data_IF_139848453548
#
_entry.id   IF_139848453548
#
_cell.length_a   1.000
_cell.length_b   1.000
_cell.length_c   1.000
_cell.angle_alpha   90.00
_cell.angle_beta   90.00
_cell.angle_gamma   90.00
#
_symmetry.space_group_name_H-M   'P 1'
#
loop_
_entity.id
_entity.type
_entity.pdbx_description
1 polymer ?
#
# COMPACT_ATOMS: atom_id res chain seq x y z
N UNK A 1 -3.98 9.91 -23.78
CA UNK A 1 -3.69 8.32 -23.18
C UNK A 1 -4.24 7.28 -24.51
N UNK A 2 -3.64 6.67 -24.76
CA UNK A 2 -3.60 5.12 -25.40
C UNK A 2 -2.94 4.56 -25.18
N UNK A 3 -3.49 3.55 -24.45
CA UNK A 3 -3.42 2.32 -23.82
C UNK A 3 -3.92 0.84 -24.40
N UNK A 4 -3.10 -0.18 -24.53
CA UNK A 4 -4.07 -1.36 -24.58
C UNK A 4 -3.81 -2.60 -23.43
N UNK A 5 -5.00 -3.29 -23.23
CA UNK A 5 -4.94 -4.07 -22.38
C UNK A 5 -4.60 -5.76 -22.64
N UNK A 6 -4.11 -6.09 -21.95
CA UNK A 6 -3.70 -7.63 -21.82
C UNK A 6 -3.81 -8.04 -20.70
N UNK A 7 -4.40 -9.57 -20.89
CA UNK A 7 -4.40 -10.53 -19.76
C UNK A 7 -3.39 -11.67 -20.20
N UNK A 8 -2.63 -11.91 -19.28
CA UNK A 8 -1.90 -13.11 -19.07
C UNK A 8 -1.49 -13.74 -17.41
N UNK A 9 -1.27 -14.99 -17.83
CA UNK A 9 -1.15 -16.03 -16.66
C UNK A 9 0.55 -16.71 -16.91
N UNK A 10 1.13 -16.18 -15.43
CA UNK A 10 2.45 -16.32 -15.16
C UNK A 10 2.60 -17.81 -14.82
N UNK A 11 2.97 -18.76 -15.06
CA UNK A 11 3.66 -19.89 -14.31
C UNK A 11 4.26 -19.62 -13.20
N UNK A 12 3.92 -20.28 -12.01
CA UNK A 12 4.50 -20.12 -10.49
C UNK A 12 4.96 -21.32 -10.09
N UNK A 13 5.95 -21.34 -9.46
CA UNK A 13 6.34 -22.63 -8.17
C UNK A 13 6.29 -22.48 -7.15
N UNK A 14 5.24 -22.98 -6.31
CA UNK A 14 4.91 -22.99 -4.89
C UNK A 14 6.67 -23.21 -4.35
N UNK A 15 6.75 -22.21 -3.24
CA UNK A 15 7.79 -22.19 -2.34
C UNK A 15 7.19 -22.71 -1.19
N UNK A 16 7.11 -23.53 -0.27
CA UNK A 16 6.64 -23.51 1.42
C UNK A 16 7.27 -23.09 2.43
N UNK A 17 7.53 -22.18 2.83
CA UNK A 17 7.99 -21.47 3.86
C UNK A 17 7.62 -22.56 5.23
N UNK A 18 8.66 -23.03 5.71
CA UNK A 18 9.03 -24.58 6.29
C UNK A 18 8.65 -23.99 7.90
N UNK A 19 9.07 -23.45 8.07
CA UNK A 19 9.01 -22.59 9.42
C UNK A 19 8.10 -21.63 10.11
N UNK A 20 6.97 -22.50 11.37
CA UNK A 20 6.33 -21.32 12.00
C UNK A 20 5.59 -20.57 11.86
N UNK A 21 5.18 -20.44 10.11
CA UNK A 21 4.57 -19.32 9.46
C UNK A 21 2.96 -20.47 9.27
N UNK A 22 2.26 -20.37 10.95
CA UNK A 22 0.71 -20.25 10.93
C UNK A 22 0.01 -19.49 9.88
N UNK A 23 -0.78 -20.18 9.45
CA UNK A 23 -1.34 -19.49 8.42
C UNK A 23 -3.29 -18.51 9.65
N UNK A 24 -2.24 -17.54 10.18
CA UNK A 24 -3.18 -16.74 10.96
C UNK A 24 -4.68 -16.46 10.43
N UNK A 25 -6.08 -16.56 11.00
CA UNK A 25 -7.02 -15.97 10.92
C UNK A 25 -6.85 -14.61 10.68
N UNK A 26 -7.81 -14.25 9.91
CA UNK A 26 -8.23 -12.27 9.60
C UNK A 26 -7.05 -11.98 8.61
N UNK A 27 -7.20 -10.65 8.92
CA UNK A 27 -6.39 -9.62 7.93
C UNK A 27 -4.99 -9.76 8.13
N UNK A 28 -4.12 -10.43 9.31
CA UNK A 28 -2.81 -11.25 9.96
C UNK A 28 -2.24 -11.77 8.56
N UNK A 29 -3.14 -12.29 7.47
CA UNK A 29 -2.67 -13.86 6.93
C UNK A 29 -1.78 -13.24 5.59
N UNK A 30 -1.58 -11.61 5.68
CA UNK A 30 -1.42 -11.22 4.13
C UNK A 30 0.41 -11.21 4.71
N UNK A 31 1.51 -11.53 3.28
CA UNK A 31 2.85 -11.21 3.54
C UNK A 31 3.24 -10.13 2.68
N UNK A 32 4.43 -9.52 3.39
CA UNK A 32 4.63 -8.86 1.92
C UNK A 32 6.02 -8.99 2.32
N UNK A 33 6.44 -8.91 1.37
CA UNK A 33 8.09 -8.61 0.42
C UNK A 33 8.65 -7.89 -0.12
N UNK A 34 10.25 -7.73 0.07
CA UNK A 34 11.11 -7.29 -0.56
C UNK A 34 12.30 -7.75 -1.07
N UNK A 35 13.06 -7.65 -2.48
CA UNK A 35 14.34 -7.58 -2.95
C UNK A 35 14.92 -6.94 -2.54
N UNK A 36 16.52 -6.99 -2.31
CA UNK A 36 17.61 -6.46 -1.89
C UNK A 36 19.18 -7.05 -2.35
N UNK A 37 19.56 -6.52 -3.48
CA UNK A 37 20.80 -7.35 -3.71
C UNK A 37 19.97 -8.58 -4.07
N UNK A 38 20.70 -9.75 -3.64
CA UNK A 38 20.59 -11.01 -3.46
C UNK A 38 19.77 -12.07 -2.89
N UNK A 39 19.07 -10.61 -2.43
CA UNK A 39 18.04 -11.17 -0.52
C UNK A 39 16.62 -11.13 -0.67
N UNK A 40 15.81 -11.74 -0.85
CA UNK A 40 14.40 -11.53 -0.33
C UNK A 40 13.94 -11.33 1.19
N UNK A 41 13.48 -10.64 1.68
CA UNK A 41 12.96 -10.19 2.95
C UNK A 41 11.36 -10.40 2.61
N UNK A 42 10.85 -11.16 3.45
CA UNK A 42 10.00 -11.73 4.25
C UNK A 42 8.99 -10.97 5.24
N UNK A 43 8.05 -10.25 5.76
CA UNK A 43 7.05 -10.06 6.64
C UNK A 43 5.81 -10.29 6.41
N UNK A 44 5.26 -11.24 8.00
CA UNK A 44 4.32 -11.46 8.22
C UNK A 44 3.12 -10.28 8.33
N UNK A 45 1.95 -10.30 8.50
CA UNK A 45 1.24 -9.72 8.93
C UNK A 45 1.08 -9.28 10.71
N UNK A 46 1.45 -10.04 11.30
CA UNK A 46 2.33 -10.47 12.43
C UNK A 46 3.68 -9.72 13.01
N UNK A 47 4.13 -9.76 11.69
CA UNK A 47 5.66 -8.73 12.31
C UNK A 47 6.38 -9.28 12.66
N UNK A 48 6.93 -10.76 11.91
CA UNK A 48 7.91 -11.91 11.84
C UNK A 48 8.60 -11.33 10.33
N UNK A 49 9.97 -11.46 10.76
CA UNK A 49 10.85 -10.99 9.82
C UNK A 49 11.47 -12.42 9.23
N UNK A 50 11.42 -13.13 8.29
CA UNK A 50 12.76 -13.69 7.59
C UNK A 50 13.28 -13.32 6.30
N UNK A 51 14.70 -13.77 5.63
CA UNK A 51 15.09 -13.44 4.85
C UNK A 51 15.71 -14.87 4.57
N UNK A 52 16.14 -14.71 2.84
CA UNK A 52 16.37 -16.14 2.37
C UNK A 52 17.20 -15.55 0.91
N UNK A 53 17.87 -16.28 0.59
CA UNK A 53 18.72 -16.16 -0.68
C UNK A 53 18.11 -15.98 -1.98
N UNK A 54 17.86 -14.92 -3.47
CA UNK A 54 17.14 -15.21 -4.42
C UNK A 54 17.90 -16.45 -5.29
N UNK A 55 18.93 -16.18 -5.39
CA UNK A 55 20.11 -17.16 -6.29
C UNK A 55 19.52 -18.65 -5.84
N UNK A 56 19.13 -19.10 -4.88
CA UNK A 56 18.58 -20.58 -4.12
C UNK A 56 17.68 -20.62 -4.53
N UNK A 57 16.66 -20.24 -5.24
CA UNK A 57 14.86 -20.50 -5.70
C UNK A 57 14.86 -21.79 -6.52
N UNK A 58 15.89 -22.08 -7.13
CA UNK A 58 16.12 -23.65 -7.74
C UNK A 58 15.96 -24.84 -6.71
N UNK A 59 16.54 -24.68 -5.82
CA UNK A 59 16.87 -25.43 -4.59
C UNK A 59 15.79 -26.00 -4.05
N UNK A 60 15.71 -27.55 -3.71
CA UNK A 60 14.36 -27.97 -3.16
C UNK A 60 13.97 -27.65 -1.90
N UNK A 61 15.28 -27.07 -1.11
CA UNK A 61 14.98 -26.71 0.47
C UNK A 61 15.16 -25.05 0.42
N UNK A 62 14.58 -24.58 0.45
CA UNK A 62 15.01 -22.95 0.88
C UNK A 62 15.39 -22.49 2.22
N UNK A 63 16.27 -22.21 2.36
CA UNK A 63 17.10 -21.59 3.59
C UNK A 63 16.89 -20.67 3.94
N UNK A 64 15.77 -20.07 5.06
CA UNK A 64 15.16 -19.21 5.68
C UNK A 64 16.22 -19.47 6.94
N UNK A 65 15.98 -17.35 7.36
CA UNK A 65 16.73 -16.38 8.52
C UNK A 65 15.64 -16.13 8.97
N UNK A 66 15.73 -16.30 10.19
CA UNK A 66 15.18 -15.31 11.51
C UNK A 66 15.82 -14.02 11.24
N UNK A 67 15.23 -12.68 10.97
CA UNK A 67 15.73 -11.23 11.23
C UNK A 67 14.94 -11.16 12.69
N UNK A 68 15.59 -11.16 13.75
CA UNK A 68 15.16 -10.43 14.97
C UNK A 68 14.55 -8.94 14.84
N UNK A 69 13.49 -8.89 15.40
CA UNK A 69 13.29 -7.09 15.58
C UNK A 69 12.52 -7.10 17.24
N UNK A 70 12.61 -5.68 18.01
CA UNK A 70 11.71 -5.36 18.42
C UNK A 70 10.78 -5.15 18.59
N UNK A 71 9.99 -5.00 17.26
CA UNK A 71 8.46 -4.60 17.21
C UNK A 71 7.39 -4.66 18.29
N UNK A 72 7.27 -6.07 18.77
CA UNK A 72 6.27 -6.11 19.75
C UNK A 72 6.56 -5.00 21.13
N UNK A 73 8.06 -5.65 21.50
CA UNK A 73 7.90 -4.92 22.52
C UNK A 73 8.18 -3.18 22.52
N UNK A 74 8.23 -2.52 21.23
CA UNK A 74 8.56 -1.32 21.15
C UNK A 74 7.21 -0.65 21.19
N UNK A 75 6.24 -1.45 20.45
CA UNK A 75 4.91 -1.58 20.12
C UNK A 75 3.77 -1.42 21.57
N UNK A 76 4.19 -2.27 22.44
CA UNK A 76 3.88 -2.02 24.13
C UNK A 76 4.49 -1.54 25.05
N UNK A 77 5.82 -0.80 24.68
CA UNK A 77 6.42 0.45 25.20
C UNK A 77 5.61 1.57 25.17
N UNK A 78 4.68 1.69 24.15
CA UNK A 78 4.23 2.40 23.39
C UNK A 78 2.41 2.52 23.76
N UNK A 79 1.77 1.58 24.04
CA UNK A 79 0.66 1.36 24.64
C UNK A 79 -0.23 1.18 23.71
N UNK A 80 0.54 0.65 22.34
CA UNK A 80 -0.03 0.18 21.36
C UNK A 80 -0.07 -1.40 20.99
N UNK A 81 -1.47 -1.84 20.38
CA UNK A 81 -0.91 -3.35 20.07
C UNK A 81 -1.37 -3.06 17.96
N UNK A 82 -0.33 -4.51 17.99
CA UNK A 82 -0.29 -4.26 16.23
C UNK A 82 -1.46 -5.64 16.00
N UNK A 83 -2.81 -4.48 15.24
CA UNK A 83 -3.55 -4.95 14.16
C UNK A 83 -3.16 -6.14 12.85
N UNK A 84 -1.73 -5.42 12.29
CA UNK A 84 -2.09 -6.15 11.32
C UNK A 84 -0.67 -5.04 10.45
N UNK A 85 -0.09 -5.52 9.55
CA UNK A 85 1.31 -5.00 8.96
C UNK A 85 0.53 -5.12 7.84
N UNK A 86 0.68 -3.75 6.68
CA UNK A 86 0.29 -3.77 5.21
C UNK A 86 1.50 -3.45 4.24
N UNK A 87 2.46 -3.31 4.81
CA UNK A 87 3.60 -2.95 3.68
C UNK A 87 5.10 -3.02 4.74
N UNK A 88 5.98 -3.49 3.41
CA UNK A 88 6.84 -3.70 3.35
C UNK A 88 8.20 -3.15 2.72
N UNK A 89 9.21 -1.65 2.85
CA UNK A 89 9.91 -1.28 1.60
C UNK A 89 11.13 -1.11 2.45
N UNK A 90 12.30 -1.40 1.68
CA UNK A 90 13.65 -0.85 1.78
C UNK A 90 14.41 0.23 1.14
N UNK A 91 14.73 1.49 1.79
CA UNK A 91 15.41 2.83 0.98
C UNK A 91 16.42 3.02 1.87
N UNK A 92 17.64 2.87 1.14
CA UNK A 92 19.40 3.31 1.79
C UNK A 92 19.50 3.07 2.88
N UNK A 93 19.09 1.63 3.19
CA UNK A 93 19.88 0.72 4.31
C UNK A 93 18.73 0.65 5.77
N UNK A 94 17.52 1.65 5.04
CA UNK A 94 16.66 1.71 6.08
C UNK A 94 15.48 1.03 5.41
N UNK A 95 14.94 0.13 6.44
CA UNK A 95 13.70 -0.35 6.29
C UNK A 95 12.05 0.37 6.93
N UNK A 96 11.55 0.10 6.32
CA UNK A 96 9.96 0.83 6.26
C UNK A 96 9.06 -0.10 6.62
N UNK A 97 7.86 -0.09 7.62
CA UNK A 97 6.65 -0.88 7.76
C UNK A 97 5.94 -0.10 7.81
N UNK A 98 4.62 0.24 7.24
CA UNK A 98 3.40 0.27 7.40
C UNK A 98 2.56 -0.59 8.48
N UNK A 99 1.87 -0.20 9.48
CA UNK A 99 1.07 -0.86 10.75
C UNK A 99 -0.20 -0.56 11.06
N UNK A 100 -1.08 -1.02 11.08
CA UNK A 100 -2.52 -0.84 11.75
C UNK A 100 -2.35 -1.20 13.36
N UNK A 101 -2.36 -0.41 14.17
CA UNK A 101 -2.41 0.40 15.24
C UNK A 101 -3.41 0.21 16.22
N UNK A 102 -3.78 -0.03 17.25
CA UNK A 102 -4.97 0.01 18.09
C UNK A 102 -3.83 0.49 19.29
N UNK A 103 -4.80 1.81 20.01
CA UNK A 103 -3.81 2.77 20.98
C UNK A 103 -4.56 1.94 22.54
N UNK A 104 -4.12 1.94 23.61
CA UNK A 104 -5.18 1.63 24.39
C UNK A 104 -6.77 1.95 24.89
N UNK A 105 -7.37 3.29 24.56
CA UNK A 105 -8.65 3.62 24.09
C UNK A 105 -9.48 3.10 23.40
N UNK A 106 -8.68 1.85 22.41
CA UNK A 106 -9.23 0.54 21.79
C UNK A 106 -9.65 1.57 20.03
N UNK A 107 -8.66 2.87 20.00
CA UNK A 107 -8.95 3.63 18.38
C UNK A 107 -7.88 3.26 17.95
N UNK A 108 -8.32 3.03 16.40
CA UNK A 108 -6.99 2.39 15.14
C UNK A 108 -6.72 3.57 14.71
N UNK A 109 -5.50 3.43 14.61
CA UNK A 109 -4.66 4.26 13.49
C UNK A 109 -4.02 3.11 12.49
N UNK A 110 -2.94 4.38 11.62
CA UNK A 110 -2.12 3.23 10.52
C UNK A 110 -0.69 4.50 10.72
N UNK A 111 -0.13 3.71 10.62
CA UNK A 111 1.69 4.07 10.96
C UNK A 111 2.96 3.88 10.28
N UNK A 112 3.89 4.72 10.21
CA UNK A 112 5.07 3.67 9.49
C UNK A 112 6.24 3.71 10.71
N UNK A 113 6.72 2.72 10.63
CA UNK A 113 7.75 2.23 11.72
C UNK A 113 9.13 2.40 10.61
N UNK A 114 10.20 2.75 11.34
CA UNK A 114 11.44 2.42 10.09
C UNK A 114 12.63 1.97 11.21
N UNK A 115 13.32 0.88 10.81
CA UNK A 115 14.76 0.75 11.40
C UNK A 115 16.01 0.52 10.44
N UNK A 116 17.03 1.17 11.13
CA UNK A 116 18.42 0.57 10.19
C UNK A 116 18.29 -0.75 9.83
N UNK A 117 18.90 -0.96 8.50
CA UNK A 117 18.85 -2.28 8.15
C UNK A 117 19.86 -2.70 7.66
N UNK A 118 20.18 -3.94 8.67
CA UNK A 118 21.52 -5.27 8.10
C UNK A 118 21.65 -6.20 8.19
N UNK A 119 20.54 -7.14 7.70
CA UNK A 119 20.24 -8.75 8.31
C UNK A 119 20.69 -8.80 9.65
N UNK A 120 20.92 -8.10 10.52
CA UNK A 120 21.50 -8.64 12.26
C UNK A 120 19.99 -8.42 13.03
N UNK A 121 19.76 -7.39 12.56
CA UNK A 121 18.74 -6.82 13.60
C UNK A 121 17.97 -5.96 13.79
N UNK A 122 16.37 -5.88 13.81
CA UNK A 122 15.39 -4.58 13.68
C UNK A 122 15.10 -3.97 14.27
N UNK A 123 15.32 -2.52 15.07
CA UNK A 123 15.25 -1.57 16.27
C UNK A 123 14.15 -0.26 15.64
N UNK A 124 12.77 -0.89 15.66
CA UNK A 124 11.69 0.46 15.08
C UNK A 124 11.61 1.07 16.24
N UNK A 125 11.28 2.40 15.44
CA UNK A 125 11.18 3.42 15.80
C UNK A 125 9.79 4.22 14.66
N UNK A 126 9.11 5.19 15.57
CA UNK A 126 8.29 5.72 14.30
C UNK A 126 8.50 7.07 13.72
N UNK A 127 8.70 6.54 12.54
CA UNK A 127 8.70 7.76 11.21
C UNK A 127 7.19 8.54 11.09
N UNK A 128 6.19 7.77 11.54
CA UNK A 128 5.36 8.63 11.34
C UNK A 128 3.87 8.32 12.15
N UNK A 129 3.18 8.71 13.02
CA UNK A 129 2.33 8.44 14.18
C UNK A 129 0.95 9.66 13.70
N UNK A 130 0.19 9.21 12.71
CA UNK A 130 -0.57 10.84 12.49
C UNK A 130 -2.03 10.77 13.73
N UNK A 131 -2.18 10.01 14.93
CA UNK A 131 -3.13 9.57 15.61
C UNK A 131 -4.61 10.01 15.07
N UNK A 132 -4.87 8.54 14.31
CA UNK A 132 -6.07 9.07 13.47
C UNK A 132 -7.07 8.83 14.53
N UNK A 133 -7.24 8.63 15.40
CA UNK A 133 -8.73 8.13 16.71
C UNK A 133 -9.85 7.39 15.86
N UNK A 134 -9.70 6.32 15.10
CA UNK A 134 -11.06 5.97 14.23
C UNK A 134 -11.42 4.95 15.32
N UNK A 135 -12.60 5.08 15.25
CA UNK A 135 -13.78 4.05 16.19
C UNK A 135 -13.61 3.04 15.74
N UNK A 136 -13.46 2.38 14.98
CA UNK A 136 -13.78 0.88 14.51
C UNK A 136 -12.71 0.49 13.43
N UNK A 137 -12.43 -0.79 13.74
CA UNK A 137 -11.58 -1.68 12.66
C UNK A 137 -12.24 -1.89 11.29
N UNK A 138 -11.17 -1.46 10.72
CA UNK A 138 -11.21 -1.47 8.86
C UNK A 138 -10.33 -2.05 8.45
N UNK A 139 -10.95 -2.84 7.09
CA UNK A 139 -9.95 -3.96 6.07
C UNK A 139 -9.62 -2.59 5.04
N UNK A 140 -10.00 -1.76 5.21
CA UNK A 140 -10.29 -0.34 3.99
C UNK A 140 -9.05 0.47 4.24
N UNK A 141 -8.03 0.08 4.60
CA UNK A 141 -6.61 0.87 5.30
C UNK A 141 -6.26 1.23 4.59
N UNK A 142 -5.46 1.18 3.08
CA UNK A 142 -4.55 1.00 2.52
C UNK A 142 -3.25 0.45 2.64
N UNK A 143 -2.70 1.54 3.25
CA UNK A 143 -1.14 1.43 3.93
C UNK A 143 0.16 1.05 3.02
N UNK A 144 0.17 1.34 1.74
CA UNK A 144 1.23 0.85 0.86
C UNK A 144 2.57 2.51 0.66
N UNK A 145 3.40 1.93 1.07
CA UNK A 145 4.62 2.42 0.93
C UNK A 145 5.64 2.44 -0.37
N UNK A 146 5.91 3.03 -0.93
CA UNK A 146 6.52 3.88 -2.12
C UNK A 146 8.11 4.88 -1.72
N UNK A 147 9.31 4.51 -2.39
CA UNK A 147 10.15 5.53 -2.74
C UNK A 147 9.59 6.72 -3.17
N UNK A 148 10.05 7.95 -2.92
CA UNK A 148 9.54 8.93 -3.70
C UNK A 148 10.63 9.73 -4.34
N UNK A 149 11.46 9.88 -3.81
CA UNK A 149 12.84 10.84 -3.87
C UNK A 149 14.19 10.86 -2.66
N UNK A 150 15.19 10.97 -2.79
CA UNK A 150 16.11 10.60 -1.64
C UNK A 150 15.52 10.69 -0.18
N UNK A 151 14.52 11.87 -0.14
CA UNK A 151 14.10 12.03 1.25
C UNK A 151 13.03 11.78 1.62
N UNK A 152 12.39 11.17 1.05
CA UNK A 152 10.56 10.92 0.64
C UNK A 152 10.35 10.19 0.42
N UNK A 153 9.07 9.71 0.82
CA UNK A 153 7.96 8.56 1.14
C UNK A 153 6.83 8.74 0.53
N UNK A 154 6.02 8.14 -0.13
CA UNK A 154 4.80 8.21 -0.50
C UNK A 154 4.06 6.38 0.52
N UNK A 155 2.76 7.30 1.11
CA UNK A 155 2.18 6.70 1.47
C UNK A 155 0.30 6.51 1.70
N UNK A 156 0.22 5.55 1.27
CA UNK A 156 -1.48 5.33 0.70
C UNK A 156 -2.38 5.27 2.13
N UNK A 157 -3.65 6.18 2.40
CA UNK A 157 -4.40 5.87 3.61
C UNK A 157 -5.81 5.92 2.77
N UNK A 158 -6.08 4.33 3.22
CA UNK A 158 -7.01 4.02 2.93
C UNK A 158 -8.78 4.74 3.29
N UNK A 159 -9.93 4.90 3.41
CA UNK A 159 -11.04 5.11 3.75
C UNK A 159 -11.50 4.86 5.20
N UNK A 160 -11.29 3.60 6.09
CA UNK A 160 -11.11 3.23 7.19
C UNK A 160 -12.57 3.07 7.41
N UNK A 161 -13.52 2.76 6.72
CA UNK A 161 -15.13 2.68 7.21
C UNK A 161 -15.41 4.01 7.85
N UNK A 162 -14.59 5.15 6.92
CA UNK A 162 -14.85 6.45 7.60
C UNK A 162 -15.53 7.64 6.39
N UNK A 163 -16.07 6.92 5.42
CA UNK A 163 -16.34 7.74 3.96
C UNK A 163 -16.68 8.81 3.88
N UNK A 164 -17.47 9.56 5.66
CA UNK A 164 -17.65 11.05 5.07
C UNK A 164 -16.53 11.80 5.89
N UNK A 165 -15.76 11.18 5.98
CA UNK A 165 -14.10 12.03 6.50
C UNK A 165 -13.08 12.05 4.79
N UNK A 166 -13.44 11.23 3.96
CA UNK A 166 -12.60 11.27 3.27
C UNK A 166 -12.37 12.35 2.37
N UNK A 167 -13.55 13.40 1.91
CA UNK A 167 -13.23 14.16 1.23
C UNK A 167 -12.57 15.54 1.99
N UNK A 168 -12.62 15.40 3.14
CA UNK A 168 -12.05 16.86 4.06
C UNK A 168 -10.36 16.40 3.58
N UNK A 169 -10.02 17.69 3.47
CA UNK A 169 -8.48 17.88 3.16
C UNK A 169 -7.71 17.89 4.33
N UNK A 170 -8.21 18.43 5.83
CA UNK A 170 -7.66 18.37 6.69
C UNK A 170 -7.13 16.81 7.72
N UNK A 171 -7.76 15.75 6.98
CA UNK A 171 -7.83 14.11 7.56
C UNK A 171 -7.22 13.55 6.64
N UNK A 172 -6.84 12.26 6.91
CA UNK A 172 -6.14 11.72 6.50
C UNK A 172 -7.03 10.44 5.70
N UNK A 173 -7.90 9.91 6.17
CA UNK A 173 -8.59 8.83 5.61
C UNK A 173 -8.98 9.51 4.43
N UNK A 174 -8.57 8.17 3.22
CA UNK A 174 -8.73 8.15 1.59
C UNK A 174 -7.95 9.45 1.00
N UNK A 175 -5.70 9.07 1.41
CA UNK A 175 -5.68 10.53 0.77
C UNK A 175 -4.38 9.41 0.70
N UNK A 176 -2.98 10.03 -0.84
CA UNK A 176 -2.17 9.94 -0.86
C UNK A 176 -1.38 10.64 -0.13
N UNK A 177 -0.28 10.77 0.59
CA UNK A 177 0.54 11.98 1.27
C UNK A 177 2.22 11.19 0.36
N UNK A 178 3.23 12.56 0.43
CA UNK A 178 4.46 12.54 0.67
C UNK A 178 4.71 12.48 2.20
N UNK A 179 5.65 11.87 3.09
CA UNK A 179 6.39 11.76 4.21
C UNK A 179 7.24 11.83 3.94
N UNK A 180 8.42 13.44 4.13
CA UNK A 180 10.01 13.65 4.76
C UNK A 180 10.42 12.97 5.51
N UNK A 181 11.44 12.38 5.10
CA UNK A 181 12.49 10.65 6.31
C UNK A 181 12.96 11.51 7.85
N UNK A 182 12.94 12.94 7.10
CA UNK A 182 14.43 13.32 8.35
C UNK A 182 13.12 14.25 9.30
N UNK A 183 12.12 15.40 8.81
CA UNK A 183 11.39 16.02 9.87
C UNK A 183 10.11 15.67 9.98
N UNK A 184 10.00 14.34 9.05
CA UNK A 184 8.63 14.21 9.32
C UNK A 184 7.04 14.48 9.02
N UNK A 185 7.49 15.76 8.39
CA UNK A 185 6.21 16.74 7.65
C UNK A 185 5.36 15.67 6.71
N UNK A 186 4.30 16.04 6.36
CA UNK A 186 3.69 15.54 5.09
C UNK A 186 2.85 16.35 4.37
N UNK A 187 3.10 16.22 3.06
CA UNK A 187 2.26 17.01 2.37
C UNK A 187 0.72 16.34 1.16
N UNK A 188 0.24 16.74 0.82
CA UNK A 188 -0.92 15.97 0.40
C UNK A 188 -1.52 16.16 -0.80
N UNK A 189 -0.71 14.68 -1.34
CA UNK A 189 -0.69 14.36 -3.18
C UNK A 189 -1.84 14.20 -3.41
N UNK A 190 -2.89 13.32 -2.86
CA UNK A 190 -4.23 13.26 -3.94
C UNK A 190 -5.57 12.83 -2.40
N UNK A 191 -6.73 13.03 -2.76
CA UNK A 191 -7.56 12.71 -2.30
C UNK A 191 -8.62 11.95 -2.79
N UNK A 192 -9.90 11.34 -1.83
CA UNK A 192 -10.99 10.52 -2.65
C UNK A 192 -10.63 9.24 -2.88
N UNK A 193 -9.59 8.70 -2.31
CA UNK A 193 -9.18 7.19 -2.26
C UNK A 193 -10.37 6.23 -1.41
N UNK A 194 -10.27 5.00 -1.93
CA UNK A 194 -10.98 4.33 -0.51
C UNK A 194 -9.88 3.19 -0.46
N UNK A 195 -9.64 2.32 -0.82
CA UNK A 195 -8.44 0.96 -0.53
C UNK A 195 -7.78 0.70 -1.27
N UNK A 196 -6.66 1.77 -1.33
CA UNK A 196 -5.59 1.36 -2.15
C UNK A 196 -4.52 -0.03 -1.68
N UNK A 197 -4.23 -1.22 -2.96
CA UNK A 197 -3.51 -2.49 -2.64
C UNK A 197 -2.28 -2.16 -3.84
N UNK A 198 -2.26 -1.39 -4.04
CA UNK A 198 -0.85 -1.45 -4.93
C UNK A 198 -0.54 0.64 -5.06
N UNK A 199 0.71 0.59 -4.63
CA UNK A 199 1.19 2.30 -4.91
C UNK A 199 2.32 2.17 -5.39
N UNK A 200 2.54 3.20 -6.63
CA UNK A 200 4.08 2.62 -7.46
C UNK A 200 4.62 4.67 -7.86
N UNK A 201 5.75 4.98 -7.28
CA UNK A 201 6.68 6.34 -8.48
C UNK A 201 6.96 5.61 -9.63
N UNK A 202 6.98 6.69 -10.44
CA UNK A 202 7.95 6.47 -11.65
C UNK A 202 8.30 7.62 -12.36
N UNK A 203 9.22 7.36 -13.08
CA UNK A 203 9.67 8.92 -13.73
C UNK A 203 9.81 8.54 -15.36
N UNK A 204 8.97 8.87 -16.24
CA UNK A 204 8.66 8.52 -17.80
C UNK A 204 10.03 9.27 -18.40
N UNK A 205 10.42 8.84 -19.86
CA UNK A 205 11.69 9.00 -20.45
C UNK A 205 11.61 10.59 -20.76
N UNK A 206 10.49 11.65 -20.52
CA UNK A 206 10.32 12.59 -20.62
C UNK A 206 11.01 13.66 -19.55
N UNK A 207 11.27 12.81 -18.21
CA UNK A 207 11.42 13.37 -16.99
C UNK A 207 9.94 13.83 -16.36
N UNK A 208 9.05 13.34 -16.54
CA UNK A 208 7.53 14.02 -16.02
C UNK A 208 7.27 12.98 -14.92
N UNK A 209 6.92 12.89 -13.82
CA UNK A 209 7.01 12.16 -12.54
C UNK A 209 5.59 12.24 -12.19
N UNK A 210 4.86 10.59 -12.02
CA UNK A 210 3.95 9.79 -11.92
C UNK A 210 3.89 9.12 -10.54
N UNK A 211 2.42 9.21 -10.02
CA UNK A 211 2.37 8.24 -8.61
C UNK A 211 1.04 7.75 -9.52
N UNK A 212 0.66 6.46 -9.61
CA UNK A 212 -0.16 4.93 -10.04
C UNK A 212 -0.44 4.47 -8.79
N UNK A 213 -1.91 4.35 -8.16
CA UNK A 213 -2.31 3.29 -7.34
C UNK A 213 -3.29 2.19 -7.96
N UNK A 214 -3.51 1.33 -7.55
CA UNK A 214 -4.56 0.29 -7.32
C UNK A 214 -5.45 0.33 -6.75
N UNK A 215 -6.45 0.31 -6.78
CA UNK A 215 -7.27 0.79 -5.53
C UNK A 215 -9.07 -0.47 -5.58
N UNK A 216 -9.34 -1.03 -4.62
CA UNK A 216 -10.71 -2.00 -4.44
C UNK A 216 -11.63 -0.41 -4.38
N UNK A 217 -12.75 -0.64 -5.42
CA UNK A 217 -14.34 -0.79 -5.65
C UNK A 217 -15.38 -0.99 -4.27
N UNK A 218 -16.05 -0.48 -3.94
CA UNK A 218 -17.02 -0.98 -3.32
C UNK A 218 -17.37 -2.70 -4.51
N UNK A 219 -18.47 -2.82 -4.78
CA UNK A 219 -18.90 -3.74 -5.32
C UNK A 219 -18.98 -3.86 -6.60
N UNK A 220 -18.16 -4.43 -7.50
CA UNK A 220 -17.58 -3.76 -9.03
C UNK A 220 -16.65 -2.33 -8.48
N UNK A 221 -16.33 -2.09 -9.78
CA UNK A 221 -15.33 -0.64 -9.63
C UNK A 221 -14.09 -0.49 -9.29
N UNK A 222 -12.93 -1.50 -9.10
CA UNK A 222 -11.98 -1.63 -9.10
C UNK A 222 -11.18 -0.24 -9.85
N UNK A 223 -10.33 0.48 -9.63
CA UNK A 223 -9.44 1.13 -9.98
C UNK A 223 -7.88 1.25 -10.32
N UNK A 224 -7.07 1.63 -11.73
CA UNK A 224 -6.11 2.07 -11.54
C UNK A 224 -5.94 3.66 -11.68
N UNK A 225 -5.57 4.18 -10.40
CA UNK A 225 -5.40 5.67 -10.39
C UNK A 225 -3.93 6.26 -11.07
N UNK A 226 -3.73 7.35 -11.70
CA UNK A 226 -2.44 7.77 -11.84
C UNK A 226 -2.71 9.89 -11.47
N UNK A 227 -1.30 10.24 -11.14
CA UNK A 227 -1.78 11.08 -10.71
C UNK A 227 -0.10 12.09 -11.62
N UNK A 228 -0.25 12.90 -12.48
CA UNK A 228 1.03 13.43 -13.01
C UNK A 228 1.51 14.82 -12.28
N UNK A 229 2.62 14.83 -11.43
CA UNK A 229 3.11 15.49 -10.31
C UNK A 229 3.52 16.44 -11.14
N UNK A 230 3.65 17.22 -12.13
CA UNK A 230 3.82 18.42 -13.18
C UNK A 230 2.88 19.33 -12.61
N UNK A 231 1.85 19.05 -12.64
CA UNK A 231 0.81 19.85 -12.99
C UNK A 231 0.57 20.63 -11.38
N UNK A 232 1.53 19.67 -10.49
CA UNK A 232 1.47 20.37 -8.98
C UNK A 232 -0.19 20.85 -8.44
N UNK A 233 -1.17 20.01 -8.84
CA UNK A 233 -2.39 20.16 -8.46
C UNK A 233 -2.93 18.81 -7.57
N UNK A 234 -3.76 19.05 -6.46
CA UNK A 234 -4.51 17.81 -5.76
C UNK A 234 -5.65 17.71 -6.23
N UNK A 235 -5.32 16.30 -6.87
CA UNK A 235 -6.04 15.33 -7.65
C UNK A 235 -7.59 15.25 -6.43
N UNK A 236 -8.71 14.69 -6.93
CA UNK A 236 -9.32 14.33 -6.46
C UNK A 236 -10.42 13.25 -6.91
N UNK A 237 -9.69 11.78 -6.45
CA UNK A 237 -10.92 11.08 -7.38
C UNK A 237 -11.90 10.25 -6.68
N UNK A 238 -12.12 11.08 -5.91
CA UNK A 238 -14.24 11.04 -6.22
C UNK A 238 -14.58 10.13 -4.89
N UNK A 239 -13.91 9.10 -4.20
CA UNK A 239 -14.47 8.08 -3.13
C UNK A 239 -15.29 9.23 -2.14
N UNK A 240 -16.43 8.73 -1.65
CA UNK A 240 -17.27 7.98 -1.43
C UNK A 240 -18.80 9.00 -2.57
N UNK A 241 -17.85 9.81 -3.18
CA UNK A 241 -19.44 10.40 -3.99
C UNK A 241 -19.03 9.97 -5.51
N UNK A 242 -18.28 9.49 -6.31
CA UNK A 242 -17.88 8.63 -7.65
C UNK A 242 -17.30 7.46 -6.82
N UNK A 243 -18.04 6.92 -8.07
CA UNK A 243 -17.78 5.10 -8.18
C UNK A 243 -18.33 4.21 -9.49
N UNK A 244 -17.42 3.42 -9.84
CA UNK A 244 -18.12 2.97 -11.18
C UNK A 244 -18.28 1.65 -10.17
N UNK A 245 -18.36 1.07 -9.08
CA UNK A 245 -19.32 0.15 -8.67
C UNK A 245 -20.33 0.89 -8.00
N UNK A 246 -20.93 -0.65 -7.21
CA UNK A 246 -22.36 -0.57 -6.19
C UNK A 246 -22.12 -0.92 -5.05
N UNK A 247 -23.12 -0.56 -4.17
CA UNK A 247 -23.12 -0.96 -2.60
C UNK A 247 -22.90 -2.77 -2.85
N UNK A 248 -22.96 -2.83 -1.53
CA UNK A 248 -22.55 -4.50 -1.36
C UNK A 248 -24.25 -5.24 -1.59
N UNK A 249 -25.82 -3.95 -0.72
CA UNK A 249 -26.58 -4.52 -0.97
C UNK A 249 -27.77 -4.21 -2.17
N UNK A 250 -26.79 -3.79 -3.52
CA UNK A 250 -27.10 -3.69 -4.30
C UNK A 250 -27.22 -2.30 -4.60
N UNK A 251 -27.86 -1.20 -4.03
CA UNK A 251 -28.02 0.30 -4.27
C UNK A 251 -26.84 0.87 -4.68
N UNK A 252 -27.33 1.87 -5.57
CA UNK A 252 -26.30 3.07 -6.30
C UNK A 252 -26.17 4.57 -5.90
N UNK A 253 -25.66 4.60 -4.66
CA UNK A 253 -25.67 6.11 -4.11
C UNK A 253 -24.43 7.11 -5.50
N UNK A 254 -23.68 6.15 -5.93
CA UNK A 254 -22.33 6.80 -6.59
C UNK A 254 -23.02 7.30 -8.28
N UNK A 255 -22.24 8.21 -8.40
CA UNK A 255 -22.17 8.88 -9.31
C UNK A 255 -20.30 8.22 -10.55
N UNK A 256 -21.40 7.77 -11.40
CA UNK A 256 -20.63 6.79 -12.13
C UNK A 256 -19.38 7.48 -13.61
N UNK A 257 -19.88 9.11 -13.57
CA UNK A 257 -18.74 9.71 -14.39
C UNK A 257 -18.10 10.96 -13.46
N UNK A 258 -17.16 10.55 -13.02
CA UNK A 258 -16.31 11.41 -12.02
C UNK A 258 -15.89 12.28 -12.25
N UNK A 259 -15.43 12.75 -14.17
CA UNK A 259 -15.40 14.00 -14.78
C UNK A 259 -16.70 14.84 -14.53
N UNK A 260 -17.74 14.10 -14.83
CA UNK A 260 -19.00 15.31 -14.72
C UNK A 260 -19.56 15.84 -13.33
N UNK A 261 -18.58 15.35 -12.61
CA UNK A 261 -18.80 15.56 -11.09
C UNK A 261 -17.37 16.38 -10.55
N UNK A 262 -16.85 16.46 -11.01
CA UNK A 262 -15.60 17.40 -11.09
C UNK A 262 -14.27 16.88 -10.00
N UNK A 263 -13.98 15.08 -10.35
CA UNK A 263 -13.64 14.94 -9.94
C UNK A 263 -12.69 13.93 -11.48
N UNK A 264 -11.27 13.14 -10.66
CA UNK A 264 -10.21 13.09 -11.53
C UNK A 264 -10.81 11.49 -11.98
N UNK A 265 -10.88 11.50 -13.64
CA UNK A 265 -11.28 9.77 -13.92
C UNK A 265 -9.82 9.24 -13.44
N UNK A 266 -10.44 7.64 -13.09
CA UNK A 266 -9.03 6.75 -12.97
C UNK A 266 -8.49 6.50 -14.15
N UNK A 267 -7.38 6.15 -14.66
CA UNK A 267 -6.66 5.35 -15.81
C UNK A 267 -7.60 4.32 -16.61
N UNK A 268 -7.82 3.49 -15.15
CA UNK A 268 -9.05 2.22 -16.48
C UNK A 268 -9.96 1.53 -14.77
N UNK A 269 -11.14 1.53 -14.77
CA UNK A 269 -11.87 0.81 -13.87
C UNK A 269 -12.32 -0.75 -14.51
N UNK A 270 -12.58 -1.64 -13.89
CA UNK A 270 -12.96 -2.89 -13.50
C UNK A 270 -14.33 -3.01 -13.00
N UNK A 271 -15.00 -3.71 -13.97
CA UNK A 271 -16.44 -4.41 -13.89
C UNK A 271 -16.82 -5.32 -14.05
N UNK A 272 -17.19 -6.54 -13.63
CA UNK A 272 -16.66 -6.84 -12.71
C UNK A 272 -15.58 -6.25 -11.74
N UNK A 273 -15.36 -6.36 -10.60
CA UNK A 273 -14.33 -5.95 -9.72
C UNK A 273 -13.13 -7.38 -10.24
N UNK A 274 -11.96 -7.21 -10.37
CA UNK A 274 -10.86 -8.39 -10.20
C UNK A 274 -10.36 -8.28 -8.92
N UNK A 275 -10.51 -7.89 -8.06
CA UNK A 275 -10.08 -7.81 -6.59
C UNK A 275 -8.19 -7.63 -7.11
N UNK A 276 -7.88 -6.44 -7.41
CA UNK A 276 -7.16 -5.65 -8.09
C UNK A 276 -5.81 -5.69 -6.62
N UNK A 277 -4.69 -5.96 -6.74
CA UNK A 277 -3.77 -5.52 -5.59
C UNK A 277 -2.59 -5.13 -6.26
N UNK A 278 -1.27 -5.54 -6.27
CA UNK A 278 -0.02 -4.45 -6.42
C UNK A 278 0.05 -4.09 -7.93
N UNK A 279 0.77 -3.18 -8.52
CA UNK A 279 0.89 -2.39 -9.28
C UNK A 279 2.34 -1.99 -9.28
N UNK A 280 3.05 -2.37 -10.60
CA UNK A 280 4.58 -1.66 -11.16
C UNK A 280 4.26 -1.22 -12.77
N UNK A 281 5.51 -0.70 -12.59
CA UNK A 281 5.64 0.36 -14.27
C UNK A 281 7.01 -0.50 -14.19
N UNK A 282 7.12 -0.91 -15.28
CA UNK A 282 7.89 -0.94 -16.25
C UNK A 282 8.43 0.10 -17.53
N UNK A 283 9.05 1.00 -17.48
CA UNK A 283 9.78 1.98 -18.35
C UNK A 283 10.48 1.32 -19.64
N UNK A 284 9.42 1.78 -20.59
CA UNK A 284 10.36 1.23 -21.91
C UNK A 284 10.58 2.66 -23.28
N UNK A 285 11.37 2.47 -24.17
CA UNK A 285 11.64 3.45 -24.72
C UNK A 285 10.60 4.26 -25.53
N UNK A 286 9.56 3.39 -25.97
CA UNK A 286 8.46 4.29 -26.61
C UNK A 286 7.17 4.54 -25.76
N UNK A 287 6.84 3.29 -24.79
CA UNK A 287 6.07 3.30 -24.10
C UNK A 287 6.30 3.12 -22.47
N UNK A 288 5.12 3.00 -21.65
CA UNK A 288 5.15 2.40 -20.35
C UNK A 288 4.53 1.50 -20.13
N UNK A 289 4.74 0.36 -19.38
CA UNK A 289 3.96 -0.89 -19.21
C UNK A 289 4.00 -0.83 -17.94
N UNK A 290 2.03 -0.98 -17.59
CA UNK A 290 1.81 -1.24 -15.97
C UNK A 290 1.60 -2.29 -15.76
N UNK A 291 1.93 -2.81 -14.84
CA UNK A 291 1.87 -4.56 -14.38
C UNK A 291 0.84 -4.44 -13.06
N UNK A 292 -0.64 -4.89 -13.33
CA UNK A 292 -1.01 -5.25 -11.87
C UNK A 292 -1.67 -6.31 -11.93
N UNK A 293 -1.50 -6.94 -10.99
CA UNK A 293 -2.15 -8.04 -10.15
C UNK A 293 -3.28 -7.80 -9.62
N UNK A 294 -3.95 -9.08 -9.60
CA UNK A 294 -5.73 -9.34 -9.09
C UNK A 294 -5.55 -11.20 -8.57
N UNK A 295 -6.72 -10.92 -7.94
CA UNK A 295 -7.06 -11.91 -7.00
C UNK A 295 -8.15 -13.16 -8.34
N UNK A 296 -8.35 -12.38 -9.69
CA UNK A 296 -9.39 -13.43 -10.67
C UNK A 296 -8.63 -13.12 -11.67
#
# INVERSE_FOLDING_TARGET
LKYSFREFFLPFKRLDLSYGWRAVENSKRAHYLETIGDKTIVVSGEGDFIYFDTNNFNSDKLLQKRLPSNLKQFLEKKNFTLMGLRDLHIDDNKLYISVILQNINEKYTIGILSSEFNFQELKFNFLFDPNMDIAEYSIGTGGRIVGYDNNQLLFSIGHFSVPDKVQNKKLLPGKIISINKENKNYELLSLGHRNQQGLFYFQDNTGNQFVINSEHGPKGGDEININNLKDNKLLNFGWPVASYGINYDGSNPFKSTHKEHGYQEPLIYFTPSIGISEISVKNNDDYNTIYASSLR
#
